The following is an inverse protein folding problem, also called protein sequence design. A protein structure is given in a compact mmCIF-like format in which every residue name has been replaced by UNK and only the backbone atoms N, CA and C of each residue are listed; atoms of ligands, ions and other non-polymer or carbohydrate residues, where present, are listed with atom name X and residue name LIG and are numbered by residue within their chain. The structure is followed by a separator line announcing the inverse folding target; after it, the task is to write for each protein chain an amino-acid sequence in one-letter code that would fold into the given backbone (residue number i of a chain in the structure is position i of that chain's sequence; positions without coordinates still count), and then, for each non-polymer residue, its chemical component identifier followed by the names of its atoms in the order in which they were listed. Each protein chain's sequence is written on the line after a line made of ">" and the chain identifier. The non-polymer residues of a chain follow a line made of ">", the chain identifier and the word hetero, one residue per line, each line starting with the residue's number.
data_IF_867224376380
#
_entry.id   IF_867224376380
#
_cell.length_a   1.000
_cell.length_b   1.000
_cell.length_c   1.000
_cell.angle_alpha   90.00
_cell.angle_beta   90.00
_cell.angle_gamma   90.00
#
_symmetry.space_group_name_H-M   'P 1'
#
loop_
_entity.id
_entity.type
_entity.pdbx_description
1 polymer ?
#
# COMPACT_ATOMS: atom_id res chain seq x y z
N UNK A 1 -2.43 14.43 -13.39
CA UNK A 1 -2.55 14.81 -11.53
C UNK A 1 -1.87 13.48 -11.05
N UNK A 2 -1.03 14.06 -9.71
CA UNK A 2 -0.78 12.91 -9.52
C UNK A 2 -1.99 12.19 -8.45
N UNK A 3 -2.32 10.68 -8.60
CA UNK A 3 -2.79 9.81 -8.13
C UNK A 3 -2.42 9.51 -6.69
N UNK A 4 -1.25 9.08 -6.50
CA UNK A 4 -0.49 8.69 -5.25
C UNK A 4 -0.09 9.85 -4.50
N UNK A 5 -1.01 10.24 -3.94
CA UNK A 5 -0.91 11.95 -2.66
C UNK A 5 -1.72 12.30 -1.70
N UNK A 6 -1.42 12.36 -0.42
CA UNK A 6 -2.22 12.91 0.44
C UNK A 6 -3.69 13.26 0.34
N UNK A 7 -3.59 14.59 -0.39
CA UNK A 7 -5.34 15.22 -0.54
C UNK A 7 -6.04 14.46 -1.45
N UNK A 8 -6.79 14.03 -1.05
CA UNK A 8 -7.76 13.10 -1.45
C UNK A 8 -9.08 13.16 -2.65
N UNK A 9 -8.87 12.34 -3.42
CA UNK A 9 -9.63 12.97 -5.13
C UNK A 9 -10.98 12.68 -5.10
N UNK A 10 -11.58 13.67 -5.49
CA UNK A 10 -13.24 13.76 -5.58
C UNK A 10 -13.71 12.26 -6.38
N UNK A 11 -14.98 11.94 -5.90
CA UNK A 11 -15.38 10.68 -6.93
C UNK A 11 -15.98 10.91 -8.30
N UNK A 12 -15.76 12.37 -9.13
CA UNK A 12 -15.42 12.26 -10.06
C UNK A 12 -14.47 12.04 -11.12
N UNK A 13 -12.92 11.91 -10.34
CA UNK A 13 -11.99 11.64 -10.71
C UNK A 13 -11.50 10.29 -11.12
N UNK A 14 -12.53 9.22 -10.17
CA UNK A 14 -11.98 7.86 -10.88
C UNK A 14 -13.43 7.49 -11.73
N UNK A 15 -12.72 6.13 -13.01
CA UNK A 15 -13.17 5.39 -13.65
C UNK A 15 -14.43 5.54 -13.78
N UNK A 16 -15.72 5.36 -14.59
CA UNK A 16 -17.00 5.15 -14.74
C UNK A 16 -16.95 3.66 -14.52
N UNK A 17 -18.76 3.51 -13.39
CA UNK A 17 -18.60 1.81 -13.14
C UNK A 17 -19.97 2.06 -13.21
N UNK A 18 -20.46 0.74 -13.21
CA UNK A 18 -22.27 1.09 -13.63
C UNK A 18 -23.30 1.39 -12.37
N UNK A 19 -22.37 1.08 -11.10
CA UNK A 19 -23.35 1.92 -10.15
C UNK A 19 -23.24 3.37 -9.85
N UNK A 20 -22.61 3.80 -10.83
CA UNK A 20 -22.76 5.72 -10.96
C UNK A 20 -22.70 6.22 -12.15
N UNK A 21 -23.05 7.35 -12.52
CA UNK A 21 -23.33 7.62 -13.89
C UNK A 21 -22.19 7.46 -15.08
N UNK A 22 -22.06 7.38 -16.01
CA UNK A 22 -21.21 6.73 -17.39
C UNK A 22 -21.46 8.20 -18.13
N UNK A 23 -20.84 9.39 -16.79
CA UNK A 23 -20.54 10.43 -17.87
C UNK A 23 -19.04 10.29 -18.22
N UNK A 24 -19.04 10.98 -19.55
CA UNK A 24 -17.84 10.75 -20.34
C UNK A 24 -16.70 11.87 -19.92
N UNK A 25 -17.09 12.83 -18.86
CA UNK A 25 -15.75 13.39 -18.34
C UNK A 25 -14.81 12.62 -17.35
N UNK A 26 -14.96 11.50 -16.84
CA UNK A 26 -14.23 10.34 -16.25
C UNK A 26 -13.20 9.81 -16.79
N UNK A 27 -12.66 9.66 -16.26
CA UNK A 27 -10.87 8.99 -17.07
C UNK A 27 -11.49 7.34 -17.36
N UNK A 28 -10.79 7.17 -18.30
CA UNK A 28 -10.84 5.86 -19.13
C UNK A 28 -10.08 4.91 -17.89
N UNK A 29 -10.21 3.30 -17.77
CA UNK A 29 -10.58 2.45 -16.78
C UNK A 29 -8.73 2.22 -16.73
N UNK A 30 -8.33 1.65 -17.87
CA UNK A 30 -6.65 1.31 -18.08
C UNK A 30 -5.96 2.03 -18.19
N UNK A 31 -6.04 3.74 -18.53
CA UNK A 31 -5.16 4.90 -18.35
C UNK A 31 -4.90 4.82 -17.04
N UNK A 32 -6.26 5.14 -16.31
CA UNK A 32 -6.22 5.53 -14.66
C UNK A 32 -5.11 4.36 -14.43
N UNK A 33 -5.46 3.25 -14.29
CA UNK A 33 -4.75 1.90 -13.40
C UNK A 33 -3.23 1.81 -13.95
N UNK A 34 -2.92 2.17 -14.94
CA UNK A 34 -1.54 2.46 -15.35
C UNK A 34 -0.90 3.83 -15.20
N UNK A 35 -1.70 5.08 -14.82
CA UNK A 35 -1.11 5.88 -14.54
C UNK A 35 -0.88 5.42 -12.82
N UNK A 36 -1.47 4.96 -12.20
CA UNK A 36 -1.57 4.48 -10.84
C UNK A 36 -0.27 3.72 -10.60
N UNK A 37 -0.05 2.66 -10.98
CA UNK A 37 0.94 2.12 -11.25
C UNK A 37 2.37 2.42 -11.58
N UNK A 38 2.22 2.82 -12.67
CA UNK A 38 3.36 3.88 -13.31
C UNK A 38 4.00 4.76 -11.66
N UNK A 39 3.33 5.65 -11.36
CA UNK A 39 2.99 6.50 -9.90
C UNK A 39 4.01 5.77 -9.07
N UNK A 40 3.35 3.96 -8.70
CA UNK A 40 3.79 3.66 -7.74
C UNK A 40 5.96 2.92 -7.66
N UNK A 41 5.65 2.50 -9.10
CA UNK A 41 7.08 2.27 -9.56
C UNK A 41 7.78 3.63 -9.38
N UNK A 42 7.90 4.54 -9.72
CA UNK A 42 8.50 5.93 -9.37
C UNK A 42 8.69 6.48 -8.35
N UNK A 43 7.40 5.93 -7.46
CA UNK A 43 7.80 6.43 -5.84
C UNK A 43 8.65 5.69 -5.43
N UNK A 44 8.47 4.26 -5.34
CA UNK A 44 9.31 2.46 -4.55
C UNK A 44 10.67 3.08 -5.41
N UNK A 45 10.96 3.26 -6.58
CA UNK A 45 12.33 3.87 -7.57
C UNK A 45 12.95 5.09 -6.96
N UNK A 46 11.87 6.04 -6.49
CA UNK A 46 12.91 7.27 -5.77
C UNK A 46 12.90 7.11 -4.03
N UNK A 47 12.37 6.20 -3.43
CA UNK A 47 12.98 5.95 -1.91
C UNK A 47 14.61 5.51 -1.79
N UNK A 48 14.99 5.22 -2.64
CA UNK A 48 16.90 4.84 -2.03
C UNK A 48 17.77 6.60 -1.76
N UNK A 49 16.83 7.38 -2.86
CA UNK A 49 17.77 8.40 -2.84
C UNK A 49 16.78 9.62 -2.06
N UNK A 50 15.60 9.64 -2.21
CA UNK A 50 14.41 10.74 -1.47
C UNK A 50 14.82 10.76 0.17
N UNK A 51 14.57 9.01 0.49
CA UNK A 51 14.09 9.06 1.55
C UNK A 51 15.45 9.15 3.19
N UNK A 52 15.37 9.73 4.01
CA UNK A 52 16.33 9.12 4.68
C UNK A 52 15.98 8.15 5.76
N UNK A 53 16.77 7.24 5.95
CA UNK A 53 17.12 5.80 6.53
C UNK A 53 16.55 5.85 7.92
N UNK A 54 16.45 5.50 9.15
CA UNK A 54 16.42 5.20 10.23
C UNK A 54 17.74 3.93 11.01
N UNK A 55 18.43 4.94 11.69
CA UNK A 55 19.98 4.36 11.67
C UNK A 55 19.66 2.41 12.30
N UNK A 56 18.55 2.63 13.28
CA UNK A 56 18.49 1.42 14.06
C UNK A 56 17.29 0.45 13.42
N UNK A 57 17.34 -0.58 12.35
CA UNK A 57 16.37 -1.65 12.49
C UNK A 57 14.94 -1.91 13.55
N UNK A 58 14.09 -1.74 13.84
CA UNK A 58 13.11 -2.01 14.50
C UNK A 58 12.37 -3.31 14.75
N UNK A 59 12.15 -4.01 16.08
CA UNK A 59 11.65 -5.12 15.92
C UNK A 59 9.87 -5.14 15.96
N UNK A 60 9.57 -5.81 15.44
CA UNK A 60 8.23 -6.25 15.15
C UNK A 60 7.51 -7.31 15.95
N UNK A 61 7.42 -8.28 16.85
CA UNK A 61 6.80 -9.38 16.96
C UNK A 61 5.59 -9.53 17.44
N UNK A 62 5.13 -10.71 17.01
CA UNK A 62 5.92 -12.25 16.71
C UNK A 62 7.16 -12.07 15.58
N UNK A 63 7.13 -11.14 14.34
CA UNK A 63 8.16 -11.45 13.33
C UNK A 63 9.74 -11.59 13.51
N UNK A 64 10.27 -12.32 12.91
CA UNK A 64 11.61 -12.29 13.35
C UNK A 64 12.57 -11.46 12.38
N UNK A 65 11.57 -10.68 11.68
CA UNK A 65 12.40 -9.86 10.32
C UNK A 65 12.29 -8.27 11.37
N UNK A 66 13.66 -7.75 11.04
CA UNK A 66 13.41 -6.23 11.63
C UNK A 66 13.06 -5.86 10.29
N UNK A 67 12.55 -4.69 10.50
CA UNK A 67 11.96 -3.37 9.77
C UNK A 67 12.83 -2.46 10.03
N UNK A 68 13.37 -2.23 8.70
CA UNK A 68 13.99 -0.65 8.49
C UNK A 68 12.87 0.32 8.27
N UNK A 69 13.26 1.53 8.64
CA UNK A 69 11.90 2.32 8.27
C UNK A 69 12.54 3.36 7.72
N UNK A 70 12.38 4.18 6.89
CA UNK A 70 12.91 5.38 6.53
C UNK A 70 11.67 6.33 6.20
N UNK A 71 12.23 7.81 5.98
CA UNK A 71 10.96 8.84 6.17
C UNK A 71 11.56 9.86 4.97
N UNK A 72 10.72 10.57 4.36
CA UNK A 72 10.87 11.36 2.64
C UNK A 72 10.05 12.42 3.34
N UNK A 73 10.14 13.22 2.47
CA UNK A 73 9.42 14.74 1.91
C UNK A 73 8.72 14.69 0.74
N UNK A 74 8.13 14.49 0.01
CA UNK A 74 7.55 14.31 -1.21
C UNK A 74 7.06 15.54 -1.74
N UNK A 75 6.72 16.45 -3.04
CA UNK A 75 5.69 17.58 -3.26
C UNK A 75 5.12 16.58 -4.62
N UNK A 76 3.39 16.46 -4.57
CA UNK A 76 3.09 15.80 -5.93
C UNK A 76 3.28 16.23 -7.18
N UNK A 77 3.40 15.59 -8.08
CA UNK A 77 3.86 16.36 -9.08
C UNK A 77 2.62 17.09 -10.22
N UNK A 78 2.66 18.55 -9.85
CA UNK A 78 1.85 19.43 -10.15
C UNK A 78 1.59 18.83 -11.89
N UNK A 79 0.40 18.23 -12.32
CA UNK A 79 0.09 18.70 -13.84
C UNK A 79 0.25 20.39 -14.46
N UNK A 80 1.12 20.74 -15.29
CA UNK A 80 0.88 21.54 -15.26
C UNK A 80 -0.72 22.86 -15.54
N UNK A 81 -1.22 23.22 -14.23
CA UNK A 81 -2.51 23.96 -14.41
C UNK A 81 -2.33 25.21 -15.43
N UNK A 82 -2.84 25.10 -16.75
CA UNK A 82 -3.01 25.95 -17.86
C UNK A 82 -4.02 27.21 -17.66
N UNK A 83 -4.45 27.96 -15.95
CA UNK A 83 -4.81 29.09 -15.72
C UNK A 83 -3.90 28.99 -13.94
N UNK A 84 -3.05 30.39 -14.77
CA UNK A 84 -2.49 31.23 -13.59
C UNK A 84 -2.50 31.60 -12.44
N UNK A 85 -2.94 30.68 -11.45
CA UNK A 85 -2.30 30.28 -9.99
C UNK A 85 -1.76 29.35 -9.82
N UNK A 86 -0.41 30.47 -8.68
CA UNK A 86 0.48 29.85 -8.02
C UNK A 86 -0.25 29.34 -6.69
N UNK A 87 -0.96 27.57 -6.96
CA UNK A 87 -0.84 26.88 -5.88
C UNK A 87 0.23 26.42 -5.12
N UNK A 88 0.51 26.80 -4.42
CA UNK A 88 1.91 26.18 -3.63
C UNK A 88 1.42 24.78 -2.84
N UNK A 89 2.08 23.57 -3.88
CA UNK A 89 1.83 22.70 -3.49
C UNK A 89 2.99 22.46 -2.55
N UNK A 90 1.98 22.01 -1.03
CA UNK A 90 2.65 21.61 0.14
C UNK A 90 3.26 20.14 -0.25
N UNK A 91 4.89 20.43 0.60
CA UNK A 91 5.36 19.13 0.71
C UNK A 91 4.67 18.18 1.55
N UNK A 92 4.56 16.84 1.52
CA UNK A 92 3.83 15.76 2.16
C UNK A 92 5.20 14.74 3.05
N UNK A 93 4.98 14.60 3.71
CA UNK A 93 5.75 13.69 4.87
C UNK A 93 5.35 12.16 4.43
N UNK A 94 6.27 11.36 4.48
CA UNK A 94 6.39 9.88 3.62
C UNK A 94 6.91 9.18 4.62
N UNK A 95 6.73 7.82 4.70
CA UNK A 95 6.84 7.36 5.99
C UNK A 95 7.29 5.92 4.88
N UNK A 96 8.63 5.27 5.18
CA UNK A 96 8.44 3.97 3.91
C UNK A 96 8.96 2.60 5.39
N UNK A 97 8.60 1.41 4.97
CA UNK A 97 9.01 0.08 5.94
C UNK A 97 9.49 -0.69 4.99
N UNK A 98 10.43 -1.18 5.16
CA UNK A 98 11.06 -2.57 4.70
C UNK A 98 11.59 -3.49 5.54
N UNK A 99 10.57 -4.93 5.00
CA UNK A 99 11.18 -6.15 6.28
C UNK A 99 11.64 -7.12 4.89
N UNK A 100 12.68 -7.85 5.19
CA UNK A 100 12.77 -9.19 4.60
C UNK A 100 12.20 -10.69 5.73
N UNK A 101 11.48 -11.64 4.84
CA UNK A 101 11.43 -13.12 5.73
C UNK A 101 11.76 -13.89 5.05
N UNK A 102 12.39 -15.11 5.34
CA UNK A 102 12.53 -16.52 4.99
C UNK A 102 10.95 -16.80 4.55
N UNK A 103 10.82 -16.79 3.05
CA UNK A 103 9.50 -17.72 2.85
C UNK A 103 9.40 -19.06 3.06
N UNK A 104 8.98 -19.57 4.07
CA UNK A 104 8.49 -20.63 4.80
C UNK A 104 6.91 -20.32 5.85
N UNK A 105 6.40 -21.43 5.52
CA UNK A 105 5.19 -21.44 6.84
C UNK A 105 5.45 -21.91 8.78
N UNK A 106 6.65 -21.42 8.98
CA UNK A 106 6.79 -21.44 10.25
C UNK A 106 7.01 -19.94 11.58
N UNK A 107 7.09 -19.94 12.54
CA UNK A 107 6.79 -19.25 13.46
C UNK A 107 7.40 -18.11 13.30
N UNK A 108 7.07 -16.69 13.03
CA UNK A 108 7.55 -15.26 13.50
C UNK A 108 7.68 -15.17 11.84
N UNK A 109 7.36 -15.79 10.89
CA UNK A 109 7.68 -15.75 9.32
C UNK A 109 6.43 -15.96 8.61
N UNK A 110 6.13 -16.10 7.70
CA UNK A 110 4.99 -16.37 6.66
C UNK A 110 5.93 -16.83 5.10
N UNK A 111 5.15 -17.63 4.51
CA UNK A 111 5.61 -18.06 3.25
C UNK A 111 4.88 -17.75 1.92
N UNK A 112 5.50 -17.60 0.64
CA UNK A 112 4.39 -16.90 -0.36
C UNK A 112 3.22 -16.27 -0.71
N UNK A 113 2.52 -17.87 -0.41
CA UNK A 113 1.34 -17.90 -0.51
C UNK A 113 0.54 -17.02 0.32
N UNK A 114 1.21 -17.39 1.81
CA UNK A 114 0.23 -16.33 3.20
C UNK A 114 0.88 -15.30 2.77
N UNK A 115 1.43 -14.59 2.07
CA UNK A 115 1.78 -13.09 2.22
C UNK A 115 1.06 -12.83 1.20
N UNK A 116 0.50 -13.43 -0.19
CA UNK A 116 0.08 -13.37 -1.10
C UNK A 116 -1.80 -13.10 -0.84
N UNK A 117 -2.29 -14.58 -0.35
CA UNK A 117 -3.69 -14.54 0.21
C UNK A 117 -3.72 -13.51 1.59
N UNK A 118 -2.81 -12.72 2.10
CA UNK A 118 -3.09 -12.24 3.46
C UNK A 118 -3.07 -10.50 2.63
N UNK A 119 -2.48 -10.36 1.97
CA UNK A 119 -2.12 -8.76 1.35
C UNK A 119 -2.25 -8.21 0.28
N UNK A 120 -2.67 -9.43 -0.55
CA UNK A 120 -3.61 -9.17 -1.85
C UNK A 120 -4.95 -9.01 -2.45
N UNK A 121 -5.02 -10.23 -1.67
CA UNK A 121 -6.42 -10.69 -1.98
C UNK A 121 -7.92 -9.96 -0.69
N UNK A 122 -9.06 -9.81 -1.03
CA UNK A 122 -9.77 -9.19 0.46
C UNK A 122 -8.99 -8.25 0.89
N UNK A 123 -7.71 -7.42 1.00
CA UNK A 123 -6.66 -6.70 1.39
C UNK A 123 -7.45 -5.96 2.47
N UNK A 124 -8.36 -5.01 2.25
CA UNK A 124 -9.42 -4.66 3.76
C UNK A 124 -9.44 -5.21 4.91
N UNK A 125 -10.53 -6.29 4.17
CA UNK A 125 -11.22 -7.90 5.00
C UNK A 125 -9.77 -8.49 5.84
N UNK A 126 -9.19 -8.85 5.25
CA UNK A 126 -7.59 -9.15 6.13
C UNK A 126 -7.29 -7.55 7.08
N UNK A 127 -7.01 -6.99 6.99
CA UNK A 127 -6.22 -5.72 7.25
C UNK A 127 -7.37 -5.95 8.86
N UNK A 128 -8.91 -5.38 8.62
CA UNK A 128 -9.52 -5.34 9.65
C UNK A 128 -9.25 -7.32 10.64
N UNK A 129 -9.35 -7.73 10.15
CA UNK A 129 -9.06 -8.90 11.61
C UNK A 129 -7.64 -8.91 12.23
N UNK A 130 -6.78 -8.33 11.44
CA UNK A 130 -5.16 -8.43 12.28
C UNK A 130 -4.60 -6.62 12.72
N UNK A 131 -5.70 -6.09 12.06
CA UNK A 131 -5.21 -4.73 12.90
C UNK A 131 -6.35 -3.95 13.98
N UNK A 132 -5.86 -4.04 15.12
CA UNK A 132 -6.89 -3.75 16.20
C UNK A 132 -7.41 -2.30 16.04
N UNK A 133 -7.55 -1.31 15.15
CA UNK A 133 -7.76 -0.61 15.43
C UNK A 133 -8.58 -0.15 14.26
N UNK A 134 -8.54 -0.85 13.03
CA UNK A 134 -9.92 -1.27 12.16
C UNK A 134 -10.94 -1.90 12.59
N UNK A 135 -12.09 -1.23 12.74
CA UNK A 135 -13.13 -1.34 13.00
C UNK A 135 -14.30 -2.03 12.41
N UNK A 136 -14.15 -1.61 11.33
CA UNK A 136 -15.12 -1.68 10.05
C UNK A 136 -14.39 -1.39 8.92
N UNK A 137 -14.94 -2.37 8.05
CA UNK A 137 -15.10 -2.40 7.03
C UNK A 137 -16.22 -2.44 5.87
N UNK A 138 -16.36 -1.48 4.47
CA UNK A 138 -17.03 -1.70 4.00
C UNK A 138 -16.71 -1.32 1.87
N UNK A 139 -17.12 -2.38 1.47
CA UNK A 139 -16.73 -2.09 -0.04
C UNK A 139 -17.90 -1.30 -0.19
N UNK A 140 -17.65 -0.21 -0.81
CA UNK A 140 -18.36 0.89 -1.59
C UNK A 140 -18.60 0.69 -3.31
N UNK A 141 -17.89 0.00 -3.74
CA UNK A 141 -17.89 -0.03 -5.22
C UNK A 141 -16.31 -1.13 -5.49
N UNK A 142 -16.51 -2.05 -6.57
CA UNK A 142 -15.79 -2.68 -7.16
C UNK A 142 -15.84 -3.14 -9.03
N UNK A 143 -14.73 -2.80 -9.57
CA UNK A 143 -14.67 -3.29 -10.68
C UNK A 143 -14.57 -4.91 -11.50
N UNK A 144 -15.38 -5.28 -12.41
CA UNK A 144 -15.15 -6.33 -13.12
C UNK A 144 -13.58 -6.83 -13.28
N UNK A 145 -13.08 -7.81 -13.16
CA UNK A 145 -12.09 -8.47 -13.08
C UNK A 145 -11.78 -8.44 -14.71
N UNK A 146 -12.72 -8.79 -15.54
CA UNK A 146 -12.60 -9.15 -17.07
C UNK A 146 -12.53 -7.75 -17.87
N UNK A 147 -13.39 -6.27 -16.67
CA UNK A 147 -13.06 -4.96 -17.57
C UNK A 147 -11.68 -4.24 -17.45
N UNK A 148 -11.30 -4.66 -16.49
CA UNK A 148 -9.88 -4.20 -15.98
C UNK A 148 -8.75 -5.43 -16.95
N UNK A 149 -8.63 -6.55 -17.44
CA UNK A 149 -8.04 -7.34 -18.02
C UNK A 149 -6.35 -7.65 -17.53
N UNK A 150 -4.98 -7.27 -18.19
CA UNK A 150 -3.83 -7.42 -18.14
C UNK A 150 -3.50 -6.01 -18.58
N UNK A 151 -2.94 -5.26 -17.97
CA UNK A 151 -2.00 -3.56 -18.14
C UNK A 151 -0.69 -3.81 -18.02
N UNK A 152 0.18 -2.72 -19.09
CA UNK A 152 1.24 -3.56 -18.94
C UNK A 152 2.21 -1.90 -19.23
N UNK A 153 2.62 -1.69 -18.35
CA UNK A 153 3.20 -0.22 -17.88
C UNK A 153 5.12 0.07 -17.05
N UNK A 154 5.58 0.66 -18.10
CA UNK A 154 7.16 0.88 -17.68
C UNK A 154 7.99 -0.54 -18.29
N UNK A 155 7.22 -1.38 -19.31
CA UNK A 155 8.04 -2.79 -19.75
C UNK A 155 7.49 -3.72 -18.84
N UNK A 156 6.69 -3.84 -17.50
CA UNK A 156 6.19 -4.45 -16.97
C UNK A 156 5.26 -5.00 -16.59
N UNK A 157 4.51 -6.28 -17.21
CA UNK A 157 3.08 -6.88 -17.33
C UNK A 157 2.33 -7.11 -16.23
N UNK A 158 1.28 -6.44 -15.66
CA UNK A 158 0.96 -7.10 -14.71
C UNK A 158 -0.43 -7.44 -14.62
N UNK A 159 -0.65 -8.67 -13.93
CA UNK A 159 -1.64 -9.54 -14.31
C UNK A 159 -2.59 -9.36 -12.90
N UNK A 160 -3.86 -10.43 -13.30
CA UNK A 160 -4.38 -10.30 -11.53
C UNK A 160 -4.97 -9.12 -10.70
N UNK A 161 -5.19 -7.77 -12.46
CA UNK A 161 -5.33 -6.72 -11.62
C UNK A 161 -7.18 -6.45 -10.72
N UNK A 162 -6.81 -5.89 -10.05
CA UNK A 162 -8.38 -5.34 -9.30
C UNK A 162 -8.35 -3.77 -9.19
N UNK A 163 -9.58 -3.39 -9.10
CA UNK A 163 -9.97 -2.25 -8.32
C UNK A 163 -11.04 -1.90 -7.69
N UNK A 164 -11.12 -1.57 -6.29
CA UNK A 164 -12.30 -1.17 -5.83
C UNK A 164 -11.89 -0.24 -4.70
N UNK A 165 -13.00 0.20 -4.31
CA UNK A 165 -13.74 1.36 -2.85
C UNK A 165 -14.15 1.39 -1.64
N UNK A 166 -13.26 0.96 -0.51
CA UNK A 166 -13.58 0.51 0.49
C UNK A 166 -13.38 2.18 1.45
N UNK A 167 -14.66 1.93 2.36
CA UNK A 167 -14.68 2.92 3.82
C UNK A 167 -14.35 2.09 4.78
N UNK A 168 -12.69 2.59 5.41
CA UNK A 168 -12.46 1.98 6.37
C UNK A 168 -12.38 2.70 7.87
N UNK A 169 -13.06 2.07 8.63
CA UNK A 169 -13.11 2.82 10.24
C UNK A 169 -12.06 2.28 11.18
N UNK A 170 -11.55 3.01 11.49
CA UNK A 170 -10.20 2.63 12.97
C UNK A 170 -11.25 3.57 14.31
N UNK A 171 -11.70 2.75 15.02
CA UNK A 171 -11.51 3.46 16.62
C UNK A 171 -10.35 3.01 17.53
N UNK A 172 -10.53 4.18 18.44
CA UNK A 172 -9.16 3.74 19.43
C UNK A 172 -9.20 4.07 20.72
N UNK A 173 -8.55 3.52 21.52
CA UNK A 173 -9.02 3.32 23.18
C UNK A 173 -8.30 4.68 23.68
N UNK A 174 -8.67 5.48 24.47
CA UNK A 174 -10.06 5.55 25.10
C UNK A 174 -10.92 6.04 24.16
N UNK A 175 -12.06 5.44 23.63
CA UNK A 175 -12.87 6.10 22.99
C UNK A 175 -13.56 7.10 22.82
N UNK A 176 -13.83 7.92 24.65
CA UNK A 176 -14.25 8.85 24.51
C UNK A 176 -13.10 10.38 24.36
N UNK A 177 -11.68 9.92 24.30
CA UNK A 177 -10.97 11.00 23.81
C UNK A 177 -10.47 11.36 22.56
N UNK A 178 -10.42 10.24 21.77
CA UNK A 178 -10.07 10.09 20.56
C UNK A 178 -11.43 9.17 19.48
N UNK A 179 -11.77 10.43 18.85
CA UNK A 179 -12.99 10.25 17.75
C UNK A 179 -12.29 9.39 16.83
N UNK A 180 -13.41 8.36 16.12
CA UNK A 180 -13.20 7.37 15.26
C UNK A 180 -12.72 8.18 14.15
N UNK A 181 -11.32 7.13 13.20
CA UNK A 181 -11.71 7.82 11.78
C UNK A 181 -11.91 6.93 10.53
N UNK A 182 -12.66 8.15 9.79
CA UNK A 182 -12.59 6.82 8.94
C UNK A 182 -11.90 7.11 7.20
N UNK A 183 -11.93 6.40 6.18
CA UNK A 183 -10.86 6.05 5.34
C UNK A 183 -11.72 6.03 4.20
N UNK A 184 -11.82 6.73 2.54
CA UNK A 184 -12.29 6.45 2.09
C UNK A 184 -11.23 6.41 0.84
N UNK A 185 -10.94 4.93 0.40
CA UNK A 185 -10.13 4.23 -0.03
C UNK A 185 -10.26 3.83 -1.47
N UNK A 186 -9.80 4.13 -2.88
CA UNK A 186 -9.94 3.68 -3.79
C UNK A 186 -7.95 2.67 -3.85
N UNK A 187 -8.69 1.00 -3.70
CA UNK A 187 -7.39 0.48 -3.99
C UNK A 187 -7.21 -0.35 -4.97
N UNK A 188 -6.07 -0.61 -6.09
CA UNK A 188 -5.43 -1.12 -7.23
C UNK A 188 -4.37 -2.54 -6.42
N UNK A 189 -4.85 -3.43 -7.06
CA UNK A 189 -3.93 -4.32 -6.89
C UNK A 189 -2.96 -4.97 -8.03
N UNK A 190 -2.36 -5.75 -8.21
CA UNK A 190 -1.95 -6.12 -9.25
C UNK A 190 -0.54 -6.95 -9.00
N UNK A 191 -0.62 -8.05 -9.72
CA UNK A 191 0.65 -9.69 -9.69
C UNK A 191 1.22 -8.43 -10.65
N UNK A 192 2.19 -9.23 -10.89
CA UNK A 192 3.42 -9.40 -11.73
C UNK A 192 4.38 -10.54 -11.70
N UNK A 193 5.02 -10.62 -13.18
CA UNK A 193 6.28 -11.53 -13.07
C UNK A 193 6.72 -11.18 -13.65
N UNK A 194 8.28 -11.51 -13.41
CA UNK A 194 9.62 -10.53 -14.10
C UNK A 194 9.98 -9.33 -13.94
N UNK A 195 9.97 -9.04 -13.19
CA UNK A 195 10.56 -7.19 -13.15
C UNK A 195 11.91 -7.17 -13.22
N UNK A 196 12.10 -6.36 -14.42
CA UNK A 196 13.65 -6.14 -15.33
C UNK A 196 14.49 -5.68 -13.62
N UNK A 197 15.68 -6.69 -13.64
CA UNK A 197 17.24 -6.01 -12.63
C UNK A 197 17.16 -4.91 -12.43
N UNK A 198 16.92 -4.31 -11.64
CA UNK A 198 17.91 -3.25 -11.01
C UNK A 198 19.08 -2.56 -11.90
N UNK A 199 18.72 -2.21 -13.05
CA UNK A 199 20.25 -1.81 -13.76
C UNK A 199 21.58 -0.94 -12.82
N UNK A 200 22.43 -1.52 -12.61
CA UNK A 200 23.50 -1.22 -12.00
C UNK A 200 24.32 -0.77 -13.18
N UNK A 201 24.35 0.86 -13.61
CA UNK A 201 25.22 1.47 -14.55
C UNK A 201 26.61 1.25 -14.21
N UNK A 202 27.08 -0.32 -14.39
CA UNK A 202 28.27 -0.08 -15.05
C UNK A 202 28.67 -1.42 -16.02
N UNK A 203 28.88 -0.91 -17.26
CA UNK A 203 29.39 -2.18 -18.55
C UNK A 203 29.57 -3.99 -17.83
N UNK A 204 28.59 -4.87 -18.57
CA UNK A 204 29.68 -5.69 -19.64
C UNK A 204 28.91 -6.78 -19.17
N UNK A 205 28.62 -7.45 -20.99
CA UNK A 205 27.72 -8.50 -20.86
C UNK A 205 28.19 -9.35 -20.41
N UNK A 206 27.72 -10.17 -19.08
CA UNK A 206 27.68 -11.49 -19.15
C UNK A 206 26.88 -12.52 -18.80
N UNK A 207 26.41 -13.12 -19.79
CA UNK A 207 25.69 -13.95 -20.18
C UNK A 207 25.80 -15.29 -18.84
N UNK A 208 24.46 -14.67 -17.72
CA UNK A 208 24.29 -15.27 -16.37
C UNK A 208 22.64 -15.21 -15.99
N UNK A 209 21.62 -16.01 -16.77
CA UNK A 209 20.50 -15.94 -16.48
C UNK A 209 19.61 -15.30 -15.46
N UNK A 210 18.59 -13.96 -16.67
CA UNK A 210 17.48 -13.03 -15.95
C UNK A 210 17.09 -13.79 -14.26
N UNK A 211 17.29 -13.15 -13.15
CA UNK A 211 16.58 -13.17 -11.99
C UNK A 211 14.83 -12.74 -11.78
N UNK A 212 14.42 -13.46 -12.43
CA UNK A 212 13.00 -13.34 -12.60
C UNK A 212 12.32 -13.30 -11.11
N UNK A 213 12.21 -12.48 -10.89
CA UNK A 213 11.19 -12.20 -9.17
C UNK A 213 9.90 -11.77 -9.57
N UNK A 214 8.94 -12.44 -9.30
CA UNK A 214 7.42 -12.65 -9.09
C UNK A 214 7.33 -11.64 -7.75
N UNK A 215 6.08 -10.90 -8.17
CA UNK A 215 5.92 -10.06 -7.22
C UNK A 215 4.32 -9.30 -7.46
N UNK A 216 3.67 -8.53 -6.06
CA UNK A 216 2.30 -7.74 -6.14
C UNK A 216 2.36 -6.49 -5.63
N UNK A 217 1.68 -5.63 -6.40
CA UNK A 217 1.33 -3.98 -5.88
C UNK A 217 0.27 -4.17 -5.03
N UNK A 218 -0.12 -3.50 -3.84
CA UNK A 218 -1.07 -2.90 -3.42
C UNK A 218 -1.43 -1.18 -3.69
N UNK A 219 -2.29 -0.85 -4.43
CA UNK A 219 -2.22 0.99 -4.17
C UNK A 219 -3.38 1.61 -3.60
N UNK A 220 -3.20 2.68 -2.60
CA UNK A 220 -4.12 3.00 -2.33
C UNK A 220 -4.28 4.40 -2.03
N UNK A 221 -5.23 4.99 -3.01
CA UNK A 221 -5.50 6.30 -3.24
C UNK A 221 -6.75 6.90 -2.35
N UNK A 222 -6.57 8.24 -1.38
CA UNK A 222 -7.76 8.77 -0.70
C UNK A 222 -8.40 9.41 -1.64
N UNK A 223 -9.63 9.38 -1.73
CA UNK A 223 -11.09 9.66 -1.56
C UNK A 223 -12.01 10.63 -0.99
N UNK A 224 -12.22 11.36 -1.47
CA UNK A 224 -13.46 11.98 -0.60
C UNK A 224 -14.74 12.18 -1.30
N UNK A 225 -15.83 12.15 -0.25
CA UNK A 225 -17.15 12.44 -0.60
C UNK A 225 -18.21 13.66 -0.19
N UNK A 226 -18.23 14.35 -1.29
CA UNK A 226 -19.29 15.71 -1.18
C UNK A 226 -20.65 15.10 -1.95
N UNK A 227 -21.47 15.69 -1.40
CA UNK A 227 -22.80 15.40 -1.45
C UNK A 227 -23.36 15.99 -2.93
N UNK A 228 -22.48 16.80 -3.44
CA UNK A 228 -22.50 17.77 -4.97
C UNK A 228 -22.10 17.11 -6.05
N UNK A 229 -20.93 15.79 -5.38
CA UNK A 229 -20.04 15.30 -6.44
C UNK A 229 -20.09 13.97 -6.36
N UNK A 230 -20.23 13.39 -5.36
CA UNK A 230 -20.69 11.94 -5.19
C UNK A 230 -22.27 11.39 -5.68
N UNK A 231 -21.98 10.17 -6.35
CA UNK A 231 -22.89 9.54 -6.93
C UNK A 231 -24.34 9.53 -5.52
N UNK A 232 -25.39 9.91 -5.54
CA UNK A 232 -26.17 9.89 -4.24
C UNK A 232 -26.58 8.82 -3.71
N UNK A 233 -26.51 7.42 -3.95
CA UNK A 233 -26.61 6.48 -3.80
C UNK A 233 -25.53 6.07 -2.63
N UNK A 234 -24.12 6.38 -3.29
CA UNK A 234 -23.41 6.30 -2.44
C UNK A 234 -22.94 7.12 -1.26
N UNK A 235 -23.32 8.04 -1.67
CA UNK A 235 -23.38 9.40 0.07
C UNK A 235 -23.78 8.63 0.41
N UNK A 236 -25.13 8.97 0.01
CA UNK A 236 -25.88 7.85 0.92
C UNK A 236 -25.69 6.67 1.98
N UNK A 237 -25.04 5.75 1.37
CA UNK A 237 -24.37 4.60 1.80
C UNK A 237 -23.08 5.12 2.68
N UNK A 238 -22.05 5.74 2.79
CA UNK A 238 -20.93 6.27 3.24
C UNK A 238 -21.76 6.99 4.79
N UNK A 239 -22.49 7.89 4.49
CA UNK A 239 -23.06 8.64 5.35
C UNK A 239 -23.73 7.63 6.32
N UNK A 240 -24.43 6.71 6.18
CA UNK A 240 -25.35 5.41 7.06
C UNK A 240 -24.22 4.90 7.60
N UNK A 241 -23.25 4.38 7.05
CA UNK A 241 -21.80 3.62 7.47
C UNK A 241 -21.16 4.45 8.67
N UNK A 242 -20.61 5.39 8.53
CA UNK A 242 -19.81 6.42 9.12
C UNK A 242 -20.63 6.01 11.26
N UNK A 243 -19.73 5.97 12.08
CA UNK A 243 -20.10 6.57 12.80
C UNK A 243 -20.07 7.61 13.47
N UNK A 244 -20.90 8.13 14.90
CA UNK A 244 -21.11 9.33 15.24
C UNK A 244 -20.07 9.67 15.31
N UNK A 245 -20.12 11.64 15.32
CA UNK A 245 -18.80 11.84 15.17
C UNK A 245 -17.04 11.28 14.83
N UNK A 246 -17.26 10.59 13.67
CA UNK A 246 -16.36 10.65 12.76
C UNK A 246 -15.70 11.10 12.19
N UNK A 247 -14.28 11.21 12.08
CA UNK A 247 -13.58 12.50 11.43
C UNK A 247 -12.98 11.49 10.15
N UNK A 248 -13.01 12.61 9.42
CA UNK A 248 -12.49 11.85 7.74
C UNK A 248 -11.14 12.59 7.75
N UNK A 249 -10.59 10.74 7.44
CA UNK A 249 -8.92 11.17 7.33
C UNK A 249 -8.62 10.53 6.18
N UNK A 250 -7.11 10.94 5.33
CA UNK A 250 -7.00 10.45 4.64
C UNK A 250 -5.12 9.83 4.71
N UNK A 251 -5.20 8.70 3.91
CA UNK A 251 -3.70 7.78 3.67
C UNK A 251 -3.49 8.05 2.33
N UNK A 252 -2.49 7.62 1.89
CA UNK A 252 -1.86 7.53 0.54
C UNK A 252 -0.96 6.24 0.55
N UNK A 253 -0.43 5.13 -0.23
CA UNK A 253 0.11 3.62 0.27
C UNK A 253 0.33 3.56 -0.69
N UNK A 254 1.61 2.72 -1.45
CA UNK A 254 1.85 1.74 -2.28
C UNK A 254 2.62 0.74 -1.36
N UNK A 255 2.66 -0.75 -1.42
CA UNK A 255 2.76 -1.85 -1.00
C UNK A 255 3.76 -2.66 -1.95
N UNK A 256 4.68 -2.82 -2.00
CA UNK A 256 5.51 -3.89 -2.94
C UNK A 256 6.05 -5.04 -2.53
N UNK A 257 5.27 -6.49 -2.30
CA UNK A 257 5.97 -7.71 -1.98
C UNK A 257 6.25 -8.78 -3.46
N UNK A 258 7.61 -8.72 -2.93
CA UNK A 258 8.83 -9.84 -3.86
C UNK A 258 9.41 -10.79 -3.19
N UNK A 259 8.90 -12.13 -4.46
CA UNK A 259 9.88 -13.19 -3.59
C UNK A 259 10.87 -13.22 -4.52
N UNK A 260 12.43 -13.33 -3.59
CA UNK A 260 13.68 -13.28 -3.98
C UNK A 260 14.22 -14.69 -3.93
N UNK A 261 14.32 -15.32 -5.07
CA UNK A 261 14.95 -16.18 -5.19
C UNK A 261 16.04 -16.32 -4.57
N UNK A 262 15.99 -17.63 -3.87
CA UNK A 262 17.64 -18.19 -2.87
C UNK A 262 18.86 -18.36 -4.27
N UNK A 263 19.92 -17.90 -3.93
CA UNK A 263 21.16 -18.16 -5.32
C UNK A 263 21.37 -19.21 -4.69
N UNK A 264 21.72 -19.93 -6.42
CA UNK A 264 21.89 -20.98 -6.86
C UNK A 264 23.45 -21.37 -6.32
N UNK A 265 23.69 -22.48 -5.31
CA UNK A 265 24.85 -22.71 -4.52
C UNK A 265 25.59 -23.98 -5.31
N UNK A 266 26.29 -24.18 -6.00
CA UNK A 266 26.82 -25.46 -6.33
C UNK A 266 27.24 -26.32 -5.43
N UNK A 267 28.15 -25.75 -4.73
CA UNK A 267 28.90 -26.58 -3.42
C UNK A 267 28.27 -26.65 -2.26
N UNK A 268 28.05 -27.97 -1.66
CA UNK A 268 27.25 -28.62 -0.78
C UNK A 268 27.41 -27.04 0.44
N UNK A 269 26.45 -26.43 1.05
CA UNK A 269 26.57 -25.60 2.38
C UNK A 269 25.93 -25.70 3.36
N UNK A 270 27.29 -25.25 4.25
CA UNK A 270 26.84 -25.51 5.68
C UNK A 270 26.17 -24.98 6.36
N UNK A 271 25.16 -25.44 7.92
CA UNK A 271 24.13 -24.93 8.20
C UNK A 271 24.01 -23.59 8.91
N UNK A 272 25.14 -23.14 8.48
CA UNK A 272 24.81 -21.55 9.00
C UNK A 272 24.39 -21.01 7.23
N UNK A 273 24.81 -21.50 5.78
CA UNK A 273 24.72 -21.38 4.83
C UNK A 273 23.69 -21.62 4.12
N UNK A 274 23.06 -22.67 4.72
CA UNK A 274 21.67 -23.27 4.47
C UNK A 274 20.26 -22.20 4.89
N UNK A 275 20.41 -21.45 5.98
CA UNK A 275 19.70 -20.34 5.94
C UNK A 275 20.02 -19.21 4.89
N UNK A 276 20.75 -19.18 4.46
CA UNK A 276 21.10 -18.00 3.29
C UNK A 276 20.54 -18.21 1.74
N UNK A 277 20.85 -19.92 1.82
CA UNK A 277 20.42 -20.50 0.72
C UNK A 277 18.68 -20.56 0.43
N UNK A 278 17.71 -19.79 1.12
CA UNK A 278 15.93 -20.37 1.39
C UNK A 278 15.99 -18.43 0.21
N UNK A 279 14.46 -18.82 -0.33
CA UNK A 279 13.85 -18.02 -0.67
C UNK A 279 13.38 -16.74 0.06
N UNK A 280 13.57 -15.70 -0.12
CA UNK A 280 13.09 -14.62 0.58
C UNK A 280 12.30 -13.90 0.35
N UNK A 281 10.92 -13.05 1.25
CA UNK A 281 10.16 -12.23 0.49
C UNK A 281 10.34 -10.67 1.21
N UNK A 282 10.76 -10.24 0.35
CA UNK A 282 10.77 -8.51 0.38
C UNK A 282 9.77 -7.84 0.81
N UNK A 283 9.02 -7.36 1.31
CA UNK A 283 7.71 -6.66 1.46
C UNK A 283 8.05 -4.85 2.35
N UNK A 284 7.87 -4.18 1.68
CA UNK A 284 8.11 -2.84 0.93
C UNK A 284 6.77 -1.74 1.43
N UNK A 285 6.67 -1.60 2.15
CA UNK A 285 5.38 -0.24 2.00
C UNK A 285 5.73 1.34 2.37
N UNK A 286 5.54 2.11 1.38
CA UNK A 286 5.61 3.39 1.58
C UNK A 286 4.10 4.41 1.43
N UNK A 287 3.56 5.68 2.83
CA UNK A 287 2.30 5.68 2.76
C UNK A 287 2.50 7.13 3.84
N UNK A 288 1.58 8.09 3.25
CA UNK A 288 1.76 9.46 3.93
C UNK A 288 -0.37 9.72 4.23
N UNK A 289 -0.15 10.11 5.73
CA UNK A 289 -1.27 10.14 6.42
C UNK A 289 -1.65 11.42 7.34
N UNK A 290 -2.93 11.90 6.79
CA UNK A 290 -3.60 12.97 7.55
C UNK A 290 -4.60 12.41 8.74
N UNK A 291 -4.66 12.19 10.01
CA UNK A 291 -5.60 12.03 10.74
C UNK A 291 -6.68 12.95 10.98
N UNK A 292 -6.42 14.27 10.86
CA UNK A 292 -7.85 15.08 10.51
C UNK A 292 -8.14 15.70 11.68
N UNK A 293 -8.85 16.21 12.01
CA UNK A 293 -9.40 17.24 13.36
C UNK A 293 -8.52 17.99 13.76
N UNK A 294 -8.27 17.89 15.23
CA UNK A 294 -6.68 18.35 15.96
C UNK A 294 -6.09 17.92 16.70
N UNK A 295 -5.79 16.43 15.97
CA UNK A 295 -4.15 16.20 16.13
C UNK A 295 -3.34 16.74 15.43
N UNK A 296 -2.19 17.37 15.98
CA UNK A 296 -0.87 18.06 15.56
C UNK A 296 0.02 17.07 14.25
N UNK A 297 0.32 17.66 13.65
CA UNK A 297 1.02 16.95 12.36
C UNK A 297 2.27 16.27 13.26
N UNK A 298 3.00 17.03 13.51
CA UNK A 298 3.74 16.68 15.02
C UNK A 298 3.63 15.37 15.86
N UNK A 299 2.90 15.33 16.13
CA UNK A 299 2.09 13.96 16.81
C UNK A 299 2.08 12.72 15.93
N UNK A 300 1.67 13.29 14.62
CA UNK A 300 1.02 12.12 13.80
C UNK A 300 2.41 11.44 12.90
N UNK A 301 3.49 12.53 12.98
CA UNK A 301 4.98 12.02 12.16
C UNK A 301 5.43 11.65 13.23
N UNK A 302 5.73 11.59 14.83
CA UNK A 302 6.16 10.93 15.66
C UNK A 302 6.40 9.48 16.51
N UNK A 303 7.20 8.72 15.98
CA UNK A 303 7.52 7.53 16.61
C UNK A 303 7.21 7.31 18.30
N UNK A 304 7.54 8.34 18.86
CA UNK A 304 7.62 8.40 20.47
C UNK A 304 6.06 8.41 20.78
N UNK A 305 5.41 9.26 19.99
CA UNK A 305 3.91 9.12 20.08
C UNK A 305 2.62 8.06 19.60
N UNK A 306 3.51 7.18 18.83
CA UNK A 306 2.65 6.69 18.94
C UNK A 306 1.80 6.60 17.38
N UNK A 307 2.79 7.65 16.49
CA UNK A 307 2.34 7.97 15.09
C UNK A 307 2.44 7.27 14.18
N UNK A 308 2.15 7.23 12.94
CA UNK A 308 2.59 6.91 11.11
C UNK A 308 3.48 5.87 11.56
N UNK A 309 4.48 6.03 11.75
CA UNK A 309 6.05 5.57 11.66
C UNK A 309 6.27 4.58 12.71
N UNK A 310 5.33 4.55 14.35
CA UNK A 310 5.43 3.46 14.52
C UNK A 310 4.33 1.98 14.54
N UNK A 311 3.17 2.69 13.92
CA UNK A 311 2.02 2.19 13.09
C UNK A 311 2.81 0.95 12.66
N UNK A 312 3.13 1.93 11.15
CA UNK A 312 3.52 0.93 9.86
C UNK A 312 4.72 -0.32 10.35
N UNK A 313 5.24 0.19 11.70
CA UNK A 313 6.55 -1.07 12.08
C UNK A 313 5.30 -2.09 12.73
N UNK A 314 4.44 -1.78 13.52
CA UNK A 314 3.54 -2.98 14.32
C UNK A 314 2.98 -3.74 13.06
N UNK A 315 2.69 -3.36 12.27
CA UNK A 315 1.59 -4.09 10.89
C UNK A 315 2.08 -5.21 10.78
N UNK A 316 3.83 -5.07 11.01
CA UNK A 316 4.53 -6.30 9.92
C UNK A 316 4.34 -7.70 11.52
N UNK A 317 3.92 -7.38 12.60
CA UNK A 317 4.02 -8.11 13.50
C UNK A 317 2.47 -8.53 13.92
N UNK A 318 1.77 -7.86 13.32
CA UNK A 318 0.32 -7.73 13.32
C UNK A 318 0.28 -9.24 12.22
N UNK A 319 0.18 -9.00 10.56
CA UNK A 319 0.06 -9.79 9.89
C UNK A 319 0.85 -11.23 10.45
N UNK A 320 2.08 -11.12 10.79
CA UNK A 320 2.84 -12.29 11.08
C UNK A 320 2.19 -13.09 12.27
N UNK A 321 1.56 -12.54 13.37
CA UNK A 321 0.67 -13.37 14.16
C UNK A 321 -0.61 -13.47 13.67
N UNK A 322 -1.56 -12.91 12.71
CA UNK A 322 -2.45 -13.27 12.47
C UNK A 322 -2.31 -14.29 11.42
N UNK A 323 -1.84 -14.85 10.35
CA UNK A 323 -0.56 -16.11 9.89
C UNK A 323 -0.55 -17.42 10.01
N UNK A 324 0.31 -17.12 11.17
CA UNK A 324 0.26 -18.10 12.90
C UNK A 324 -1.20 -18.36 13.21
N UNK A 325 -2.25 -17.84 13.47
CA UNK A 325 -3.19 -17.77 13.98
C UNK A 325 -3.88 -18.77 13.15
N UNK A 326 -4.45 -18.09 11.89
CA UNK A 326 -4.57 -18.97 10.53
C UNK A 326 -4.57 -20.52 10.36
N UNK A 327 -2.89 -20.77 10.36
CA UNK A 327 -2.31 -22.15 10.71
C UNK A 327 -2.94 -22.69 11.64
N UNK A 328 -3.11 -22.67 12.78
CA UNK A 328 -3.51 -23.12 13.84
C UNK A 328 -5.06 -23.33 14.05
N UNK A 329 -5.77 -22.78 13.04
CA UNK A 329 -7.70 -22.75 12.72
C UNK A 329 -7.88 -24.15 11.81
N UNK A 330 -7.00 -24.63 10.93
CA UNK A 330 -7.27 -25.73 10.34
C UNK A 330 -6.56 -27.12 10.91
#
# INVERSE_FOLDING_TARGET
>A
MSLIQLHPHPFTSIPAHPSFSTDLSRPELHQYISTALHEALQLLHSIPSTFTTDPKPRPSPPSQAKVKLLRGWRKPSALRASTGGKAKTKSEFWVCRQSEHVDASSKGTASWREFEAGLRSQHAEHEMEYTPSVSAVERLVEWAAEDIGEVEVDGIRFTSVSMEVNLITHTFHPSALIAPRSFISLTISAAHDNLPPRSSQTTTPTQSQEQNGQGFFTIQIPLHSEASSTPQALHQKITASIPKRAIFANYASVERVELIPAAHSTDQPSAEQQSQSQSRIKWTMATTSDAGGSIPQWVQRSWALGGVPRAVVADVGLFIEWTTRRRQAV
#
